data_IF_445079160403
#
_entry.id   IF_445079160403
#
_cell.length_a   1.000
_cell.length_b   1.000
_cell.length_c   1.000
_cell.angle_alpha   90.00
_cell.angle_beta   90.00
_cell.angle_gamma   90.00
#
_symmetry.space_group_name_H-M   'P 1'
#
loop_
_entity.id
_entity.type
_entity.pdbx_description
1 polymer ?
#
# COMPACT_ATOMS: atom_id res chain seq x y z
N UNK A 1 -26.36 13.66 -20.16
CA UNK A 1 -26.07 11.88 -19.22
C UNK A 1 -27.17 10.87 -19.00
N UNK A 2 -27.11 9.93 -20.42
CA UNK A 2 -28.35 8.98 -20.09
C UNK A 2 -28.68 8.34 -18.72
N UNK A 3 -30.13 8.29 -18.97
CA UNK A 3 -30.64 7.08 -17.90
C UNK A 3 -30.24 5.67 -17.37
N UNK A 4 -29.62 5.30 -18.46
CA UNK A 4 -28.85 4.00 -18.34
C UNK A 4 -27.74 4.18 -17.18
N UNK A 5 -26.96 4.79 -16.74
CA UNK A 5 -25.80 4.57 -15.61
C UNK A 5 -26.82 4.78 -14.65
N UNK A 6 -27.72 5.05 -14.64
CA UNK A 6 -28.58 4.96 -12.74
C UNK A 6 -29.19 3.71 -12.58
N UNK A 7 -28.88 2.45 -13.15
CA UNK A 7 -28.72 1.21 -12.81
C UNK A 7 -27.56 0.88 -12.19
N UNK A 8 -27.27 1.19 -11.55
CA UNK A 8 -26.24 0.83 -10.01
C UNK A 8 -25.94 -0.70 -10.26
N UNK A 9 -24.81 -1.22 -10.94
CA UNK A 9 -24.78 -2.60 -10.96
C UNK A 9 -23.77 -2.31 -9.87
N UNK A 10 -23.73 -3.35 -8.65
CA UNK A 10 -23.04 -3.13 -7.41
C UNK A 10 -21.78 -3.61 -8.44
N UNK A 11 -20.44 -2.85 -8.00
CA UNK A 11 -18.78 -3.32 -8.16
C UNK A 11 -18.76 -4.31 -7.24
N UNK A 12 -17.78 -4.73 -8.13
CA UNK A 12 -17.35 -6.60 -8.00
C UNK A 12 -16.47 -6.36 -6.32
N UNK A 13 -16.71 -7.90 -6.23
CA UNK A 13 -15.90 -7.39 -4.27
C UNK A 13 -14.60 -6.93 -4.46
N UNK A 14 -14.40 -6.14 -3.33
CA UNK A 14 -12.98 -5.59 -3.37
C UNK A 14 -12.33 -4.38 -4.04
N UNK A 15 -13.86 -3.82 -4.92
CA UNK A 15 -13.90 -2.69 -5.30
C UNK A 15 -15.19 -1.54 -4.44
N UNK A 16 -14.30 -0.70 -4.29
CA UNK A 16 -15.20 0.73 -3.35
C UNK A 16 -16.06 -0.20 -2.24
N UNK A 17 -15.15 -1.21 -1.23
CA UNK A 17 -15.58 -1.67 -0.18
C UNK A 17 -15.93 -0.68 0.95
N UNK A 18 -15.58 0.73 0.51
CA UNK A 18 -15.63 1.93 1.72
C UNK A 18 -16.74 2.70 1.52
N UNK A 19 -17.12 2.82 0.65
CA UNK A 19 -18.25 3.39 0.14
C UNK A 19 -19.62 2.65 -0.12
N UNK A 20 -20.82 3.77 -0.05
CA UNK A 20 -22.65 3.57 -0.70
C UNK A 20 -22.23 3.67 -2.14
N UNK A 21 -22.92 2.90 -2.88
CA UNK A 21 -22.97 2.97 -4.41
C UNK A 21 -23.16 4.61 -4.73
N UNK A 22 -24.02 5.66 -4.17
CA UNK A 22 -24.00 6.63 -4.19
C UNK A 22 -22.78 7.81 -4.44
N UNK A 23 -22.03 7.19 -3.48
CA UNK A 23 -20.41 8.21 -3.57
C UNK A 23 -19.58 7.63 -5.57
N UNK A 24 -19.92 6.96 -5.73
CA UNK A 24 -19.32 6.18 -7.44
C UNK A 24 -20.18 7.23 -8.30
N UNK A 25 -21.19 7.57 -8.24
CA UNK A 25 -21.78 8.33 -9.47
C UNK A 25 -22.04 9.52 -9.29
N UNK A 26 -21.67 10.28 -8.22
CA UNK A 26 -21.91 11.62 -7.36
C UNK A 26 -21.25 12.49 -7.99
N UNK A 27 -21.39 13.79 -8.10
CA UNK A 27 -20.64 15.26 -8.81
C UNK A 27 -19.43 15.36 -7.92
N UNK A 28 -18.52 14.79 -6.65
CA UNK A 28 -17.75 14.92 -5.84
C UNK A 28 -16.79 14.12 -7.33
N UNK A 29 -15.42 14.94 -7.05
CA UNK A 29 -13.76 14.27 -7.23
C UNK A 29 -14.06 13.29 -6.37
N UNK A 30 -13.41 12.51 -7.12
CA UNK A 30 -12.66 10.93 -6.38
C UNK A 30 -11.49 10.86 -6.36
N UNK A 31 -10.96 10.22 -5.23
CA UNK A 31 -9.42 9.67 -5.13
C UNK A 31 -9.51 7.95 -4.97
N UNK A 32 -8.81 7.57 -6.05
CA UNK A 32 -9.00 6.02 -6.30
C UNK A 32 -7.86 5.18 -5.90
N UNK A 33 -8.03 4.79 -4.73
CA UNK A 33 -6.39 3.68 -3.93
C UNK A 33 -6.50 2.42 -4.57
N UNK A 34 -5.69 2.17 -5.33
CA UNK A 34 -5.69 0.66 -5.73
C UNK A 34 -4.27 0.10 -5.14
N UNK A 35 -4.53 -1.28 -5.17
CA UNK A 35 -3.46 -2.22 -4.45
C UNK A 35 -3.81 -2.33 -3.10
N UNK A 36 -4.86 -1.97 -2.31
CA UNK A 36 -4.77 -1.65 -0.98
C UNK A 36 -5.39 -3.70 -0.20
N UNK A 37 -3.85 -3.75 0.54
CA UNK A 37 -3.49 -5.19 0.68
C UNK A 37 -4.63 -6.04 1.55
N UNK A 38 -4.66 -7.19 1.17
CA UNK A 38 -5.68 -8.10 1.91
C UNK A 38 -4.51 -9.01 2.15
N UNK A 39 -3.32 -9.31 2.47
CA UNK A 39 -2.57 -9.94 2.73
C UNK A 39 -2.22 -9.79 4.38
N UNK A 40 -1.91 -10.67 5.45
CA UNK A 40 -1.78 -10.28 6.87
C UNK A 40 -0.51 -9.64 7.10
N UNK A 41 0.02 -8.84 6.74
CA UNK A 41 1.68 -8.16 7.29
C UNK A 41 0.72 -7.52 7.58
N UNK A 42 0.99 -6.68 8.96
CA UNK A 42 0.30 -5.64 9.81
C UNK A 42 0.92 -4.30 9.22
N UNK A 43 2.20 -4.11 8.92
CA UNK A 43 3.02 -2.68 8.75
C UNK A 43 2.05 -2.38 7.59
N UNK A 44 1.79 -3.55 6.70
CA UNK A 44 1.24 -3.16 5.33
C UNK A 44 -0.18 -2.57 5.37
N UNK A 45 -0.64 -2.97 6.40
CA UNK A 45 -2.39 -2.89 7.10
C UNK A 45 -2.32 -1.67 7.35
N UNK A 46 -1.19 -1.12 8.35
CA UNK A 46 -0.89 0.06 9.05
C UNK A 46 -0.75 1.29 7.89
N UNK A 47 -0.11 1.07 6.79
CA UNK A 47 -0.09 2.21 5.78
C UNK A 47 -1.34 2.16 5.25
N UNK A 48 -1.96 1.21 4.92
CA UNK A 48 -3.24 1.31 4.17
C UNK A 48 -4.52 2.26 4.83
N UNK A 49 -4.69 2.04 6.30
CA UNK A 49 -5.22 2.74 7.51
C UNK A 49 -4.69 4.37 7.25
N UNK A 50 -2.98 4.46 7.58
CA UNK A 50 -2.65 5.49 7.35
C UNK A 50 -3.34 6.41 6.22
N UNK A 51 -3.36 5.89 5.07
CA UNK A 51 -3.36 6.86 3.68
C UNK A 51 -4.84 6.79 3.14
N UNK A 52 -5.72 6.08 4.01
CA UNK A 52 -7.60 6.35 4.06
C UNK A 52 -7.45 7.43 4.84
N UNK A 53 -7.27 7.47 6.12
CA UNK A 53 -6.97 8.78 7.56
C UNK A 53 -6.46 9.84 6.61
N UNK A 54 -5.56 9.90 6.13
CA UNK A 54 -4.58 11.16 5.40
C UNK A 54 -5.36 11.52 4.56
N UNK A 55 -6.22 10.90 3.60
CA UNK A 55 -6.91 11.28 2.35
C UNK A 55 -8.48 12.00 3.19
N UNK A 56 -9.05 11.14 3.78
CA UNK A 56 -9.93 11.62 4.28
C UNK A 56 -10.03 12.56 4.94
N UNK A 57 -9.06 13.17 6.16
CA UNK A 57 -8.65 14.70 6.57
C UNK A 57 -8.35 15.73 6.19
N UNK A 58 -7.72 15.22 4.75
CA UNK A 58 -6.99 16.35 4.29
C UNK A 58 -7.91 16.92 2.85
N UNK A 59 -8.25 15.48 2.40
CA UNK A 59 -8.84 16.16 1.10
C UNK A 59 -10.94 15.80 1.49
N UNK A 60 -11.40 16.51 2.28
CA UNK A 60 -12.74 16.17 2.37
C UNK A 60 -13.42 16.20 1.44
N UNK A 61 -13.14 17.07 0.53
CA UNK A 61 -14.02 17.19 -0.54
C UNK A 61 -13.82 16.36 -1.81
N UNK A 62 -13.25 15.10 -1.78
CA UNK A 62 -12.87 13.97 -2.61
C UNK A 62 -13.66 12.95 -2.23
N UNK A 63 -14.53 11.96 -2.42
CA UNK A 63 -14.76 10.54 -2.54
C UNK A 63 -13.68 9.66 -2.49
N UNK A 64 -13.07 9.08 -0.76
CA UNK A 64 -12.15 8.52 -1.26
C UNK A 64 -12.79 6.61 -1.65
N UNK A 65 -12.10 5.96 -2.54
CA UNK A 65 -12.60 5.28 -3.05
C UNK A 65 -11.28 4.00 -3.10
N UNK A 66 -11.81 3.40 -2.32
CA UNK A 66 -10.67 1.76 -1.69
C UNK A 66 -10.66 0.50 -3.22
N UNK A 67 -9.87 0.27 -3.87
CA UNK A 67 -9.82 -0.97 -4.51
C UNK A 67 -8.77 -1.99 -3.76
N UNK A 68 -9.30 -2.84 -3.18
CA UNK A 68 -8.71 -4.03 -2.71
C UNK A 68 -6.96 -4.89 -3.92
N UNK A 69 -6.14 -5.10 -3.72
CA UNK A 69 -5.39 -5.67 -4.13
C UNK A 69 -5.59 -6.99 -5.62
N UNK A 70 -6.38 -7.77 -4.63
CA UNK A 70 -7.23 -8.79 -5.75
C UNK A 70 -8.46 -8.46 -6.90
N UNK A 71 -8.77 -7.24 -6.46
CA UNK A 71 -9.69 -6.77 -7.23
C UNK A 71 -8.89 -5.26 -8.49
N UNK A 72 -7.52 -5.24 -8.34
CA UNK A 72 -6.95 -4.65 -9.31
C UNK A 72 -7.39 -4.56 -10.69
N UNK A 73 -7.50 -5.88 -11.35
CA UNK A 73 -8.31 -5.60 -12.85
C UNK A 73 -9.33 -5.21 -12.78
N UNK A 74 -10.22 -5.64 -12.89
CA UNK A 74 -11.57 -5.52 -12.38
C UNK A 74 -11.91 -3.84 -12.48
N UNK A 75 -11.01 -3.53 -10.98
CA UNK A 75 -11.08 -1.93 -10.37
C UNK A 75 -10.65 -1.44 -11.68
N UNK A 76 -9.72 -1.61 -12.55
CA UNK A 76 -9.16 -0.64 -13.04
C UNK A 76 -10.85 -0.75 -14.84
N UNK A 77 -11.05 -1.64 -15.09
CA UNK A 77 -11.65 -1.82 -15.98
C UNK A 77 -13.02 -0.83 -15.65
N UNK A 78 -13.36 -1.37 -14.55
CA UNK A 78 -14.73 -0.21 -13.20
C UNK A 78 -14.24 1.22 -13.54
N UNK A 79 -13.20 1.77 -12.85
CA UNK A 79 -12.69 3.15 -12.84
C UNK A 79 -12.38 3.75 -14.31
N UNK A 80 -12.38 3.12 -15.50
CA UNK A 80 -12.34 3.81 -16.82
C UNK A 80 -13.72 4.41 -17.21
N UNK A 81 -15.13 3.37 -16.58
CA UNK A 81 -16.24 3.81 -16.77
C UNK A 81 -16.95 5.16 -16.01
N UNK A 82 -16.24 5.31 -15.06
CA UNK A 82 -16.42 6.43 -13.81
C UNK A 82 -15.55 7.64 -13.65
N UNK A 83 -14.46 7.51 -14.04
CA UNK A 83 -13.49 8.36 -13.61
C UNK A 83 -13.47 9.93 -14.34
N UNK A 84 -13.37 10.85 -13.64
CA UNK A 84 -13.84 12.06 -14.31
C UNK A 84 -12.52 13.15 -14.31
N UNK A 85 -11.87 13.63 -15.11
CA UNK A 85 -11.34 14.57 -16.03
C UNK A 85 -10.32 15.36 -14.13
N UNK A 86 -10.58 15.52 -13.06
CA UNK A 86 -10.11 16.29 -12.02
C UNK A 86 -10.20 14.90 -11.18
N UNK A 87 -10.07 14.23 -11.19
CA UNK A 87 -9.82 12.62 -9.84
C UNK A 87 -8.67 12.14 -10.25
N UNK A 88 -8.24 11.49 -8.95
CA UNK A 88 -6.96 11.16 -8.83
C UNK A 88 -6.84 9.84 -8.60
N UNK A 89 -5.91 9.03 -9.01
CA UNK A 89 -5.34 7.60 -9.31
C UNK A 89 -4.36 7.55 -8.15
N UNK A 90 -4.27 6.65 -6.98
CA UNK A 90 -3.40 6.89 -6.37
C UNK A 90 -3.02 4.89 -6.43
N UNK A 91 -1.75 4.15 -5.63
CA UNK A 91 -1.31 3.05 -5.59
C UNK A 91 -0.69 3.10 -4.13
N UNK A 92 -1.08 2.62 -3.22
CA UNK A 92 -0.76 1.77 -2.16
C UNK A 92 1.28 2.29 -1.90
N UNK A 93 1.35 2.45 -1.04
CA UNK A 93 2.65 3.11 -0.35
C UNK A 93 3.11 1.43 0.06
N UNK A 94 4.60 1.80 0.71
CA UNK A 94 4.96 0.44 1.68
C UNK A 94 6.49 -0.13 0.79
N UNK A 95 6.71 -1.11 1.32
CA UNK A 95 8.33 -1.84 0.86
C UNK A 95 8.20 -2.47 -0.69
N UNK A 96 6.72 -2.15 -1.60
CA UNK A 96 6.60 -3.03 -2.48
C UNK A 96 6.86 -2.83 -4.04
N UNK A 97 7.66 -1.23 -4.21
CA UNK A 97 7.80 -1.35 -5.71
C UNK A 97 9.32 -2.13 -6.13
N UNK A 98 9.52 -2.71 -6.62
CA UNK A 98 10.70 -3.41 -7.66
C UNK A 98 10.72 -4.94 -8.38
N UNK A 99 11.86 -5.53 -7.53
CA UNK A 99 11.45 -7.10 -8.68
C UNK A 99 11.43 -7.55 -7.46
N UNK A 100 11.12 -7.88 -5.96
CA UNK A 100 11.04 -8.56 -4.63
C UNK A 100 9.14 -8.97 -4.99
N UNK A 101 8.30 -8.35 -4.69
CA UNK A 101 7.33 -8.16 -4.82
C UNK A 101 6.81 -8.60 -6.01
N UNK A 102 6.95 -8.75 -6.99
CA UNK A 102 6.36 -8.86 -8.36
C UNK A 102 5.17 -8.38 -8.54
N UNK A 103 4.03 -9.60 -7.58
CA UNK A 103 2.51 -9.94 -8.26
C UNK A 103 2.05 -8.20 -8.01
N UNK A 104 2.67 -7.45 -6.59
CA UNK A 104 2.49 -5.43 -6.20
C UNK A 104 2.79 -4.98 -7.30
N UNK A 105 4.32 -5.32 -8.16
CA UNK A 105 4.50 -4.49 -8.76
C UNK A 105 3.96 -4.44 -10.22
N UNK A 106 3.59 -5.48 -10.73
CA UNK A 106 2.61 -5.71 -11.78
C UNK A 106 1.37 -5.25 -11.86
N UNK A 107 0.59 -5.49 -11.06
CA UNK A 107 -0.41 -4.63 -10.14
C UNK A 107 -0.46 -3.00 -10.67
N UNK A 108 0.70 -2.07 -9.99
CA UNK A 108 0.54 -0.96 -10.47
C UNK A 108 1.15 -0.61 -11.32
N UNK A 109 1.91 -1.46 -12.12
CA UNK A 109 2.09 -1.22 -13.51
C UNK A 109 1.03 -1.51 -14.71
N UNK A 110 0.08 -2.32 -14.03
CA UNK A 110 -1.07 -2.08 -14.96
C UNK A 110 -1.69 -0.47 -14.63
N UNK A 111 -2.38 -0.19 -13.46
CA UNK A 111 -3.05 0.82 -12.75
C UNK A 111 -2.38 2.00 -13.29
N UNK A 112 -0.64 2.25 -13.32
CA UNK A 112 -0.21 3.28 -13.84
C UNK A 112 -0.14 3.50 -15.31
N UNK A 113 -0.26 1.96 -16.45
CA UNK A 113 -0.24 2.28 -17.32
C UNK A 113 -1.37 2.70 -18.18
N UNK A 114 -2.85 2.17 -17.01
CA UNK A 114 -4.33 2.27 -17.94
C UNK A 114 -4.55 3.88 -17.76
N UNK A 115 -3.78 4.72 -16.61
CA UNK A 115 -4.45 5.36 -16.26
C UNK A 115 -3.50 6.91 -16.42
N UNK A 116 -2.59 6.60 -17.75
CA UNK A 116 -1.87 7.70 -18.54
C UNK A 116 -2.42 9.03 -18.49
N UNK A 117 -3.77 9.70 -18.49
CA UNK A 117 -3.88 10.77 -18.66
C UNK A 117 -4.54 11.59 -17.59
N UNK A 118 -4.50 10.89 -16.34
CA UNK A 118 -5.13 11.35 -14.76
C UNK A 118 -3.43 11.57 -14.21
N UNK A 119 -3.57 12.59 -13.12
CA UNK A 119 -2.79 12.80 -11.78
C UNK A 119 -3.02 11.23 -11.35
N UNK A 120 -1.64 10.59 -11.07
CA UNK A 120 -1.51 9.15 -10.78
C UNK A 120 -0.25 9.38 -9.51
N UNK A 121 -0.83 9.28 -8.24
CA UNK A 121 0.30 9.09 -7.43
C UNK A 121 0.62 7.87 -6.47
N UNK A 122 2.12 7.16 -6.57
CA UNK A 122 2.65 6.07 -6.38
C UNK A 122 2.78 6.95 -4.95
N UNK A 123 1.71 6.40 -3.33
CA UNK A 123 2.24 6.86 -2.07
C UNK A 123 3.33 6.34 -1.69
N UNK A 124 3.99 6.89 -0.65
CA UNK A 124 5.24 7.01 0.04
C UNK A 124 5.99 5.30 0.21
N UNK A 125 7.01 4.70 -0.45
CA UNK A 125 7.42 3.58 -0.84
C UNK A 125 9.24 3.49 -0.64
N UNK A 126 9.22 2.77 -0.39
CA UNK A 126 10.92 1.99 -0.71
C UNK A 126 11.08 1.22 -2.14
N UNK A 127 12.16 1.29 -3.05
CA UNK A 127 12.02 1.02 -4.16
C UNK A 127 13.71 0.12 -4.21
N UNK A 128 13.37 -1.19 -4.61
CA UNK A 128 14.55 -2.00 -4.47
C UNK A 128 14.53 -3.09 -5.99
N UNK A 129 15.54 -2.81 -7.24
CA UNK A 129 15.32 -3.63 -7.88
C UNK A 129 17.06 -4.45 -7.84
N UNK A 130 16.70 -6.13 -7.31
CA UNK A 130 18.22 -6.63 -7.36
C UNK A 130 19.22 -6.73 -8.51
N UNK A 131 19.76 -6.61 -8.05
CA UNK A 131 21.34 -6.47 -8.96
C UNK A 131 21.91 -7.87 -9.57
N UNK A 132 20.49 -8.21 -10.17
CA UNK A 132 20.68 -9.58 -11.21
C UNK A 132 20.02 -9.28 -12.65
N UNK A 133 20.24 -10.36 -13.78
CA UNK A 133 19.62 -10.07 -14.59
C UNK A 133 17.87 -10.15 -14.87
N UNK A 134 17.71 -10.83 -13.95
CA UNK A 134 15.67 -10.81 -13.27
C UNK A 134 15.91 -9.02 -12.76
N UNK A 135 16.31 -8.79 -12.14
CA UNK A 135 15.97 -7.09 -11.32
C UNK A 135 15.90 -6.71 -12.17
N UNK A 136 17.05 -6.21 -13.25
CA UNK A 136 17.38 -5.33 -14.18
C UNK A 136 16.07 -5.89 -15.71
N UNK A 137 15.71 -6.80 -15.77
CA UNK A 137 14.16 -6.44 -16.90
C UNK A 137 13.13 -6.55 -16.06
N UNK A 138 13.05 -6.45 -14.67
CA UNK A 138 11.59 -5.78 -14.05
C UNK A 138 11.74 -4.25 -14.11
N UNK A 139 12.99 -3.63 -13.26
CA UNK A 139 13.22 -2.70 -13.85
C UNK A 139 12.79 -2.08 -14.99
N UNK A 140 13.73 -2.18 -15.96
CA UNK A 140 13.04 -2.07 -17.60
C UNK A 140 11.02 -2.14 -17.74
N UNK A 141 10.63 -3.16 -17.21
CA UNK A 141 8.94 -3.24 -17.47
C UNK A 141 8.30 -2.44 -16.55
N UNK A 142 9.16 -1.71 -15.41
CA UNK A 142 8.43 -0.80 -14.70
C UNK A 142 9.01 1.20 -15.03
N UNK A 143 10.24 0.75 -16.36
CA UNK A 143 10.29 2.08 -16.65
C UNK A 143 9.18 2.87 -17.93
N UNK A 144 9.49 1.32 -18.41
CA UNK A 144 8.16 1.58 -19.72
C UNK A 144 7.01 2.01 -19.11
N UNK A 145 6.38 1.11 -18.69
CA UNK A 145 4.98 1.22 -17.97
C UNK A 145 4.71 2.92 -17.38
N UNK A 146 5.44 2.95 -16.23
CA UNK A 146 5.59 4.21 -15.86
C UNK A 146 5.66 5.40 -16.45
N UNK A 147 6.39 5.60 -17.58
CA UNK A 147 6.78 6.09 -18.59
C UNK A 147 5.13 6.22 -19.16
N UNK A 148 4.73 5.60 -19.36
CA UNK A 148 3.32 6.08 -20.20
C UNK A 148 2.41 7.23 -19.61
N UNK A 149 3.01 7.41 -18.14
CA UNK A 149 1.61 8.77 -17.89
C UNK A 149 3.21 9.80 -17.30
N UNK A 150 2.65 10.69 -18.05
CA UNK A 150 3.65 11.68 -17.47
C UNK A 150 3.32 12.73 -16.47
N UNK A 151 2.17 12.37 -15.74
CA UNK A 151 1.71 12.75 -15.00
C UNK A 151 1.97 12.01 -13.63
N UNK A 152 2.15 10.92 -13.75
CA UNK A 152 3.09 10.09 -12.34
C UNK A 152 3.65 10.83 -11.61
N UNK A 153 3.44 10.75 -10.17
CA UNK A 153 4.51 11.26 -9.52
C UNK A 153 4.36 10.20 -8.33
N UNK A 154 6.35 9.59 -8.07
CA UNK A 154 6.20 8.76 -7.14
C UNK A 154 6.93 9.42 -5.81
N UNK A 155 6.50 9.22 -4.95
CA UNK A 155 6.65 9.56 -3.57
C UNK A 155 7.52 8.61 -2.78
N UNK A 156 9.19 8.82 -2.79
CA UNK A 156 9.96 7.82 -1.68
C UNK A 156 10.13 8.27 -0.56
N UNK A 157 10.12 6.95 0.48
CA UNK A 157 9.88 7.16 1.70
C UNK A 157 10.91 7.72 2.58
N UNK A 158 12.49 7.13 2.04
CA UNK A 158 13.33 6.98 2.41
C UNK A 158 14.61 7.48 1.16
N UNK A 159 16.07 7.78 1.45
CA UNK A 159 17.05 8.69 0.55
C UNK A 159 17.38 7.78 -0.05
N UNK A 160 17.44 6.45 0.37
CA UNK A 160 17.91 5.63 -0.71
C UNK A 160 17.11 5.09 -2.40
N UNK A 161 15.62 5.19 -2.08
CA UNK A 161 14.65 4.89 -2.74
C UNK A 161 14.36 6.37 -3.45
N UNK A 162 14.81 7.60 -2.92
CA UNK A 162 14.83 8.66 -3.53
C UNK A 162 15.53 8.80 -4.72
N UNK A 163 16.90 8.17 -4.37
CA UNK A 163 18.25 8.09 -5.55
C UNK A 163 17.80 7.13 -6.39
N UNK A 164 17.35 6.10 -6.19
CA UNK A 164 17.18 4.95 -7.10
C UNK A 164 15.77 5.69 -7.91
N UNK A 165 14.52 6.12 -7.48
CA UNK A 165 13.84 6.65 -8.39
C UNK A 165 14.15 7.77 -9.23
N UNK A 166 15.11 8.86 -8.68
CA UNK A 166 15.65 9.47 -9.64
C UNK A 166 16.26 9.09 -10.88
N UNK A 167 17.05 8.20 -10.19
CA UNK A 167 17.91 7.36 -11.56
C UNK A 167 17.62 6.53 -12.25
N UNK A 168 16.26 5.98 -11.89
CA UNK A 168 15.31 5.04 -12.97
C UNK A 168 14.17 5.65 -13.43
N UNK A 169 13.62 6.42 -13.03
CA UNK A 169 11.79 7.13 -13.14
C UNK A 169 12.03 8.43 -14.37
N UNK A 170 11.82 8.44 -14.99
CA UNK A 170 11.33 9.88 -15.46
C UNK A 170 9.71 10.61 -15.05
N UNK A 171 9.57 10.62 -14.20
CA UNK A 171 8.40 11.32 -13.21
C UNK A 171 8.53 11.85 -12.43
N UNK A 172 7.65 13.03 -11.78
CA UNK A 172 7.91 13.82 -10.56
C UNK A 172 8.03 12.77 -9.19
N UNK A 173 8.72 13.42 -8.44
CA UNK A 173 9.28 12.70 -7.57
C UNK A 173 9.24 13.58 -6.50
N UNK A 174 8.42 12.89 -5.30
CA UNK A 174 8.23 13.47 -3.41
C UNK A 174 9.22 12.97 -3.02
N UNK A 175 9.63 13.43 -1.89
CA UNK A 175 10.26 13.11 -0.78
C UNK A 175 9.73 13.30 0.52
N UNK A 176 8.90 12.16 1.22
CA UNK A 176 8.19 12.59 2.62
C UNK A 176 8.65 11.46 3.65
N UNK A 177 7.81 11.51 4.82
CA UNK A 177 8.03 10.13 5.95
C UNK A 177 7.18 9.23 5.27
N UNK A 178 6.94 7.61 5.76
CA UNK A 178 6.20 7.21 5.61
C UNK A 178 4.69 7.83 5.56
N UNK A 179 3.58 6.96 5.42
CA UNK A 179 2.24 7.24 5.62
C UNK A 179 1.84 7.04 7.26
N UNK A 180 2.46 6.06 7.49
CA UNK A 180 1.94 5.72 8.93
C UNK A 180 2.30 7.25 9.85
N UNK A 181 3.23 7.72 9.46
CA UNK A 181 3.79 8.77 10.43
C UNK A 181 2.78 10.08 10.16
N UNK A 182 1.95 9.86 9.64
CA UNK A 182 0.37 10.75 9.64
C UNK A 182 -0.58 10.44 10.85
N UNK A 183 -0.65 9.30 11.07
CA UNK A 183 -1.37 9.04 12.30
C UNK A 183 -1.10 10.07 13.81
N UNK A 184 -1.86 10.17 14.20
CA UNK A 184 -1.72 10.59 15.77
C UNK A 184 -2.40 9.10 16.55
N UNK A 185 -1.23 8.90 16.78
CA UNK A 185 -1.43 7.68 17.85
C UNK A 185 -1.25 7.93 19.32
N UNK A 186 -2.11 7.99 20.43
CA UNK A 186 -2.08 8.44 21.35
C UNK A 186 -1.28 6.53 22.16
N UNK A 187 0.23 7.10 23.23
CA UNK A 187 0.19 5.87 23.90
C UNK A 187 -0.65 5.63 24.88
N UNK A 188 -1.24 4.16 25.04
CA UNK A 188 -1.63 3.53 25.66
C UNK A 188 -0.44 3.60 27.38
N UNK A 189 -1.07 3.89 28.34
CA UNK A 189 -0.31 3.45 29.72
C UNK A 189 -0.90 2.02 29.72
N UNK A 190 -0.29 1.10 29.47
CA UNK A 190 0.20 -0.78 29.78
C UNK A 190 0.59 -1.17 30.35
N UNK A 191 0.43 -1.55 31.52
CA UNK A 191 1.71 -2.55 32.28
C UNK A 191 2.41 -3.04 31.35
N UNK A 192 3.96 -3.39 31.44
CA UNK A 192 4.41 -4.10 30.20
C UNK A 192 4.90 -5.10 31.39
N UNK A 193 5.36 -6.10 30.61
CA UNK A 193 5.89 -7.21 31.41
C UNK A 193 7.11 -8.16 30.26
N UNK A 194 8.24 -8.18 30.58
CA UNK A 194 8.97 -9.56 29.62
C UNK A 194 9.74 -8.68 28.50
N UNK A 195 10.38 -9.28 27.38
CA UNK A 195 10.72 -8.92 26.64
C UNK A 195 10.04 -9.91 24.95
N UNK A 196 9.34 -8.87 23.92
CA UNK A 196 9.14 -9.19 22.67
C UNK A 196 9.85 -8.96 21.88
N UNK A 197 10.23 -10.08 21.12
CA UNK A 197 11.36 -9.94 19.91
C UNK A 197 9.96 -9.95 18.77
N UNK A 198 10.13 -8.95 18.05
CA UNK A 198 9.58 -8.90 16.78
C UNK A 198 10.37 -9.08 15.43
N UNK A 199 10.43 -10.02 14.98
CA UNK A 199 11.50 -10.84 13.59
C UNK A 199 10.81 -11.47 12.43
N UNK A 200 11.47 -10.59 11.52
CA UNK A 200 10.68 -11.39 9.58
C UNK A 200 11.37 -13.08 9.98
N UNK A 201 10.09 -13.64 9.16
CA UNK A 201 10.41 -14.93 8.83
C UNK A 201 10.49 -14.97 7.36
N UNK A 202 10.20 -14.27 6.62
CA UNK A 202 10.09 -13.57 5.00
C UNK A 202 11.36 -13.37 4.58
N UNK A 203 11.00 -13.37 3.01
CA UNK A 203 12.49 -12.56 2.14
C UNK A 203 13.00 -11.74 2.67
N UNK A 204 12.97 -10.87 3.17
CA UNK A 204 13.44 -9.55 4.04
C UNK A 204 14.30 -9.81 5.30
N UNK A 205 13.78 -11.61 6.03
CA UNK A 205 15.16 -11.44 6.77
C UNK A 205 16.45 -11.84 6.42
N UNK A 206 17.40 -10.80 7.41
CA UNK A 206 19.12 -10.62 7.07
C UNK A 206 19.39 -11.54 8.27
N UNK A 207 19.21 -11.89 9.75
CA UNK A 207 19.42 -11.91 10.62
C UNK A 207 19.42 -13.56 10.88
N UNK A 208 20.97 -14.13 11.78
CA UNK A 208 21.43 -15.41 12.08
C UNK A 208 20.66 -16.03 13.13
N UNK A 209 19.63 -17.03 13.17
CA UNK A 209 18.56 -17.70 14.00
C UNK A 209 19.54 -17.80 15.30
N UNK A 210 21.32 -18.64 15.21
CA UNK A 210 22.44 -18.79 16.51
C UNK A 210 22.23 -17.47 17.25
N UNK A 211 22.38 -15.99 16.52
CA UNK A 211 22.58 -14.98 17.14
C UNK A 211 21.26 -14.44 18.22
N UNK A 212 20.35 -14.79 17.05
CA UNK A 212 18.45 -14.60 17.85
C UNK A 212 18.53 -15.40 18.99
N UNK A 213 18.88 -16.65 19.10
CA UNK A 213 18.85 -17.62 19.80
C UNK A 213 19.37 -17.42 21.45
N UNK A 214 20.91 -16.96 20.65
CA UNK A 214 21.95 -16.55 21.87
C UNK A 214 20.84 -15.33 22.84
N UNK A 215 20.39 -14.53 22.08
CA UNK A 215 20.10 -12.64 22.45
C UNK A 215 18.73 -12.95 23.36
N UNK A 216 18.04 -14.21 23.03
CA UNK A 216 16.75 -14.94 23.52
C UNK A 216 16.91 -15.17 25.18
N UNK A 217 18.30 -16.18 24.96
CA UNK A 217 18.51 -16.37 26.37
C UNK A 217 19.24 -15.38 27.07
N UNK A 218 19.70 -14.72 26.50
CA UNK A 218 20.10 -13.33 27.56
C UNK A 218 19.07 -12.93 28.18
N UNK A 219 18.44 -12.57 27.41
CA UNK A 219 16.40 -11.84 27.32
C UNK A 219 15.70 -12.75 28.82
N UNK A 220 15.70 -13.64 28.73
CA UNK A 220 15.36 -14.54 29.68
C UNK A 220 15.27 -14.38 31.09
N UNK A 221 16.71 -13.91 31.14
CA UNK A 221 17.30 -13.33 32.57
C UNK A 221 16.94 -12.15 33.12
N UNK A 222 16.10 -11.14 32.37
CA UNK A 222 15.48 -10.50 32.48
C UNK A 222 13.77 -10.38 32.83
N UNK A 223 13.22 -11.05 32.09
CA UNK A 223 11.39 -11.60 32.58
C UNK A 223 11.36 -12.67 30.99
N UNK A 224 10.22 -13.05 31.23
CA UNK A 224 9.26 -13.46 30.17
C UNK A 224 9.55 -13.11 28.55
N UNK A 225 10.04 -14.23 28.16
CA UNK A 225 10.36 -13.66 26.37
C UNK A 225 9.37 -14.26 25.70
N UNK A 226 8.81 -13.74 24.18
CA UNK A 226 8.04 -14.05 23.56
C UNK A 226 8.83 -13.71 21.94
N UNK A 227 8.45 -14.04 21.08
CA UNK A 227 9.28 -14.29 19.80
C UNK A 227 7.80 -13.46 18.75
N UNK A 228 7.56 -13.04 17.72
CA UNK A 228 6.64 -12.80 16.78
C UNK A 228 7.34 -12.24 15.32
N UNK A 229 6.46 -12.34 14.49
CA UNK A 229 6.30 -11.43 13.02
C UNK A 229 5.49 -10.36 12.59
N UNK A 230 5.27 -9.78 12.04
CA UNK A 230 4.44 -8.37 11.42
C UNK A 230 3.68 -9.13 10.67
N UNK A 231 3.54 -10.04 10.18
CA UNK A 231 2.54 -11.50 9.75
C UNK A 231 1.99 -12.41 10.50
N UNK A 232 0.16 -11.89 10.04
CA UNK A 232 -0.24 -12.90 11.19
C UNK A 232 -0.58 -14.18 10.48
N UNK A 233 -0.23 -15.08 12.12
CA UNK A 233 -0.02 -16.74 11.13
C UNK A 233 -1.43 -17.15 11.77
N UNK A 234 -2.80 -16.82 11.91
CA UNK A 234 -4.20 -17.23 12.46
C UNK A 234 -5.33 -16.68 11.48
N UNK A 235 -4.75 -15.97 10.31
CA UNK A 235 -5.86 -14.94 9.61
C UNK A 235 -4.91 -15.32 8.29
N UNK A 236 -5.71 -15.83 7.50
CA UNK A 236 -5.68 -16.12 6.11
C UNK A 236 -5.66 -14.75 4.90
N UNK A 237 -6.82 -13.44 5.26
CA UNK A 237 -6.98 -12.34 4.55
C UNK A 237 -7.88 -11.72 5.64
N UNK A 238 -6.88 -10.26 5.41
CA UNK A 238 -7.58 -9.25 6.39
C UNK A 238 -8.51 -8.16 4.71
N UNK A 239 -9.73 -7.81 4.82
CA UNK A 239 -10.61 -7.43 4.07
C UNK A 239 -10.94 -5.92 4.26
N UNK A 240 -11.20 -5.43 3.75
CA UNK A 240 -11.57 -3.53 4.18
C UNK A 240 -12.16 -3.87 5.37
N UNK A 241 -12.83 -4.30 5.85
CA UNK A 241 -13.54 -4.25 6.86
C UNK A 241 -13.10 -5.27 8.41
N UNK A 242 -12.17 -5.57 8.23
CA UNK A 242 -11.46 -5.90 9.17
C UNK A 242 -10.27 -5.68 9.19
N UNK A 243 -9.96 -4.92 8.31
CA UNK A 243 -8.28 -4.09 8.82
C UNK A 243 -7.94 -3.00 9.77
N UNK A 244 -9.25 -2.28 10.22
CA UNK A 244 -9.30 -1.38 11.52
C UNK A 244 -8.92 -2.71 13.35
N UNK A 245 -9.62 -3.68 12.72
CA UNK A 245 -10.20 -4.38 13.92
C UNK A 245 -8.35 -5.17 14.46
N UNK A 246 -7.76 -5.19 13.20
CA UNK A 246 -6.27 -5.94 13.83
C UNK A 246 -5.12 -5.33 13.63
N UNK A 247 -5.51 -4.23 13.02
CA UNK A 247 -4.42 -2.63 12.88
C UNK A 247 -4.52 -2.50 14.47
N UNK A 248 -5.64 -2.10 15.28
CA UNK A 248 -5.48 -1.67 16.24
C UNK A 248 -5.83 -2.70 17.49
N UNK A 249 -5.74 -4.15 16.90
CA UNK A 249 -5.05 -4.84 18.20
C UNK A 249 -3.83 -5.54 18.59
N UNK A 250 -3.00 -5.14 17.68
CA UNK A 250 -1.29 -4.93 17.49
C UNK A 250 -0.85 -3.60 18.29
#
# INVERSE_FOLDING_TARGET
MSEQIRNGKKPAKGIAPNVEPDALYNDKRKIFLFGSPSYTNIGDQAIAYAEEKFIRNHFPYYEYIEIMDYATDDGIEFVKNIIGKDDIVCFTGGGNLGSLYLDIEEDRRKVISAFKNYKTISMPQSVYFEPTEKGQREKRKSQEAYGMNPNLTICARESQSLQIVKETFRANVLYTPDMVLSLKIEPQDLERDGVLFVLRADKEKVTNENFVSELMERAANIGPVDRTDTVLSEVDTIDYADREKYFRAC
#
